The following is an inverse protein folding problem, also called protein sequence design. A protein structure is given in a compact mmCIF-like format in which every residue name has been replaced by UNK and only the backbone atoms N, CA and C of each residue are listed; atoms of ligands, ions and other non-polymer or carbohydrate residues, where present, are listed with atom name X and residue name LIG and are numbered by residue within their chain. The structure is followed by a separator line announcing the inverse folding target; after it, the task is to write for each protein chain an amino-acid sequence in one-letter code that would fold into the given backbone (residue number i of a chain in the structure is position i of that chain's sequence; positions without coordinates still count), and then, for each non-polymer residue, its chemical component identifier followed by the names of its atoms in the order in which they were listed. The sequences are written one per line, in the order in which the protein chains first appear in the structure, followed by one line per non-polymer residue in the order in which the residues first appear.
data_IF_772867677122
#
_entry.id   IF_772867677122
#
_cell.length_a   1.000
_cell.length_b   1.000
_cell.length_c   1.000
_cell.angle_alpha   90.00
_cell.angle_beta   90.00
_cell.angle_gamma   90.00
#
_symmetry.space_group_name_H-M   'P 1'
#
loop_
_entity.id
_entity.type
_entity.pdbx_description
1 polymer ?
#
# COMPACT_ATOMS: atom_id res chain seq x y z
N UNK A 1 -0.25 20.90 5.10
CA UNK A 1 0.52 19.99 3.79
C UNK A 1 1.84 18.67 4.54
N UNK A 2 0.84 17.60 4.33
CA UNK A 2 1.94 16.32 5.12
C UNK A 2 2.89 16.42 3.76
N UNK A 3 3.94 16.98 3.38
CA UNK A 3 5.09 16.79 2.31
C UNK A 3 6.04 16.18 3.15
N UNK A 4 6.37 14.78 2.51
CA UNK A 4 7.59 14.37 3.16
C UNK A 4 8.92 15.13 2.51
N UNK A 5 9.99 14.47 2.98
CA UNK A 5 11.29 15.17 2.56
C UNK A 5 12.47 14.04 2.43
N UNK A 6 12.78 14.47 1.02
CA UNK A 6 13.61 13.35 0.59
C UNK A 6 14.98 13.89 0.36
N UNK A 7 15.85 13.68 0.75
CA UNK A 7 17.37 13.67 0.26
C UNK A 7 18.17 12.89 -0.54
N UNK A 8 19.03 13.54 -1.32
CA UNK A 8 20.17 12.69 -2.09
C UNK A 8 21.42 13.25 -1.86
N UNK A 9 22.66 12.44 -2.44
CA UNK A 9 23.90 13.26 -2.17
C UNK A 9 23.80 14.14 -3.76
N UNK A 10 24.81 14.55 -3.73
CA UNK A 10 25.15 15.25 -4.66
C UNK A 10 25.27 14.91 -6.29
N UNK A 11 25.48 13.36 -6.40
CA UNK A 11 25.43 12.92 -7.49
C UNK A 11 24.23 12.57 -8.17
N UNK A 12 23.08 12.71 -7.13
CA UNK A 12 21.60 12.59 -7.49
C UNK A 12 20.92 11.25 -7.53
N UNK A 13 21.76 10.61 -7.20
CA UNK A 13 21.17 8.61 -7.44
C UNK A 13 21.17 7.86 -5.89
N UNK A 14 22.20 8.56 -4.96
CA UNK A 14 22.58 7.91 -3.85
C UNK A 14 21.27 8.39 -3.00
N UNK A 15 20.43 7.65 -2.38
CA UNK A 15 19.14 8.36 -1.39
C UNK A 15 19.62 8.39 -0.12
N UNK A 16 19.85 9.62 0.72
CA UNK A 16 20.58 9.83 1.91
C UNK A 16 19.46 9.57 2.72
N UNK A 17 18.06 9.48 2.50
CA UNK A 17 17.13 9.39 3.69
C UNK A 17 15.58 9.64 3.49
N UNK A 18 14.84 9.03 3.84
CA UNK A 18 13.46 9.09 3.70
C UNK A 18 13.23 9.08 5.65
N UNK A 19 12.85 10.18 5.82
CA UNK A 19 12.54 9.88 7.40
C UNK A 19 10.74 10.33 7.42
N UNK A 20 9.98 9.17 7.67
CA UNK A 20 8.75 8.89 7.57
C UNK A 20 7.79 10.10 8.24
N UNK A 21 8.47 10.47 9.47
CA UNK A 21 7.87 11.98 10.02
C UNK A 21 8.63 13.12 9.55
N UNK A 22 9.57 13.15 8.25
CA UNK A 22 9.96 14.63 8.13
C UNK A 22 9.34 15.47 7.47
N UNK A 23 8.24 15.88 7.93
CA UNK A 23 7.12 17.10 7.29
C UNK A 23 7.87 18.43 6.75
N UNK A 24 7.54 18.95 5.38
CA UNK A 24 7.55 20.75 5.95
C UNK A 24 6.41 21.12 6.09
N UNK A 25 6.80 21.68 7.15
CA UNK A 25 5.63 22.49 7.75
C UNK A 25 5.86 24.06 7.49
N UNK A 26 6.92 24.72 7.29
CA UNK A 26 6.57 25.90 6.47
C UNK A 26 7.83 26.00 5.10
N UNK A 27 7.35 26.67 4.17
CA UNK A 27 7.99 27.32 3.00
C UNK A 27 8.22 28.96 2.59
N UNK A 28 10.04 29.19 2.79
CA UNK A 28 9.57 30.84 3.07
C UNK A 28 10.27 30.88 1.64
N UNK A 29 9.37 31.72 0.60
CA UNK A 29 10.26 32.42 -0.41
C UNK A 29 11.20 33.63 -0.11
N UNK A 30 12.26 33.28 -0.04
CA UNK A 30 13.19 34.30 0.26
C UNK A 30 13.85 35.45 -1.28
N UNK A 31 13.13 34.84 -2.39
CA UNK A 31 13.40 35.56 -3.41
C UNK A 31 14.70 34.99 -4.52
N UNK A 32 15.51 35.05 -5.57
CA UNK A 32 16.21 34.55 -6.36
C UNK A 32 16.03 33.06 -6.28
N UNK A 33 15.57 32.28 -6.11
CA UNK A 33 15.26 31.06 -6.23
C UNK A 33 15.89 30.25 -4.88
N UNK A 34 15.30 30.84 -4.14
CA UNK A 34 16.05 30.48 -2.61
C UNK A 34 14.47 30.18 -1.81
N UNK A 35 14.88 29.25 -0.95
CA UNK A 35 13.94 28.73 -0.22
C UNK A 35 14.28 28.27 0.85
N UNK A 36 13.99 28.48 1.77
CA UNK A 36 13.58 28.54 3.50
C UNK A 36 12.91 27.35 3.59
N UNK A 37 13.22 25.92 4.46
CA UNK A 37 12.30 25.20 4.78
C UNK A 37 12.53 24.51 6.03
N UNK A 38 11.17 25.03 6.86
CA UNK A 38 11.20 24.91 8.01
C UNK A 38 10.57 23.00 8.09
N UNK A 39 11.06 22.08 9.03
CA UNK A 39 11.34 20.51 8.84
C UNK A 39 10.76 20.64 10.52
N UNK A 40 9.56 19.22 10.28
CA UNK A 40 9.36 18.78 12.03
C UNK A 40 10.89 18.27 12.33
N UNK A 41 11.72 17.76 12.15
CA UNK A 41 12.87 17.71 12.45
C UNK A 41 13.61 18.66 13.37
N UNK A 42 13.53 19.99 13.37
CA UNK A 42 13.91 20.71 13.21
C UNK A 42 15.48 20.93 12.48
N UNK A 43 16.46 20.75 13.51
CA UNK A 43 17.61 20.73 12.13
C UNK A 43 18.53 19.59 11.30
N UNK A 44 17.82 19.62 10.36
CA UNK A 44 18.28 18.76 8.90
C UNK A 44 20.15 18.62 9.18
N UNK A 45 20.68 19.30 10.55
CA UNK A 45 22.10 19.16 10.11
C UNK A 45 22.79 18.37 11.21
N UNK A 46 21.72 18.38 12.18
CA UNK A 46 22.00 17.77 13.68
C UNK A 46 21.74 16.14 13.46
N UNK A 47 22.24 15.02 12.75
CA UNK A 47 21.71 14.04 13.59
C UNK A 47 22.93 12.94 12.36
N UNK A 48 22.84 11.75 12.58
CA UNK A 48 24.03 10.82 12.10
C UNK A 48 23.87 10.84 10.80
N UNK A 49 23.14 11.39 9.56
CA UNK A 49 23.21 11.74 8.20
C UNK A 49 23.51 12.73 8.32
N UNK A 50 24.80 12.88 7.42
CA UNK A 50 25.66 14.02 6.77
C UNK A 50 24.47 14.65 5.53
N UNK A 51 23.48 15.76 6.07
CA UNK A 51 23.74 16.62 4.87
C UNK A 51 24.45 17.81 4.65
N UNK A 52 25.26 17.74 3.95
CA UNK A 52 25.81 18.67 3.20
C UNK A 52 25.58 19.93 2.21
N UNK A 53 26.09 21.00 2.18
CA UNK A 53 26.14 21.95 1.49
C UNK A 53 26.56 20.99 -0.21
N UNK A 54 25.26 21.07 -1.64
CA UNK A 54 25.27 20.41 -2.30
C UNK A 54 24.07 19.14 -2.17
N UNK A 55 23.82 18.61 -1.30
CA UNK A 55 22.84 17.75 -1.35
C UNK A 55 21.40 18.39 -2.26
N UNK A 56 21.06 17.38 -2.72
CA UNK A 56 19.97 17.40 -3.46
C UNK A 56 18.16 16.97 -2.38
N UNK A 57 17.43 17.84 -2.91
CA UNK A 57 15.96 17.89 -2.21
C UNK A 57 14.85 17.75 -2.93
N UNK A 58 14.47 16.41 -2.92
CA UNK A 58 12.77 17.04 -3.19
C UNK A 58 11.74 17.00 -2.43
N UNK A 59 10.39 17.94 -2.43
CA UNK A 59 9.56 17.91 -1.85
C UNK A 59 8.19 16.98 -2.88
N UNK A 60 7.90 16.31 -2.49
CA UNK A 60 6.72 15.60 -3.59
C UNK A 60 5.79 16.42 -2.63
N UNK A 61 4.45 16.56 -3.93
CA UNK A 61 3.33 16.86 -4.10
C UNK A 61 2.99 15.70 -3.83
N UNK A 62 2.41 15.17 -3.53
CA UNK A 62 1.53 13.96 -4.06
C UNK A 62 0.13 14.00 -4.36
N UNK A 63 -0.36 13.33 -5.12
CA UNK A 63 -1.99 14.15 -5.95
C UNK A 63 -2.47 12.13 -5.44
N UNK A 64 -3.69 12.37 -5.95
CA UNK A 64 -4.69 10.92 -5.80
C UNK A 64 -4.05 10.46 -7.58
N UNK A 65 -4.26 9.60 -7.80
CA UNK A 65 -4.52 8.88 -9.13
C UNK A 65 -2.84 8.24 -9.54
N UNK A 66 -2.83 7.94 -10.67
CA UNK A 66 -2.01 7.36 -11.35
C UNK A 66 -1.80 8.09 -12.84
N UNK A 67 -0.50 8.05 -13.16
CA UNK A 67 -0.04 8.54 -14.23
C UNK A 67 -0.90 7.51 -15.73
N UNK A 68 -0.82 6.07 -15.47
CA UNK A 68 -1.62 5.57 -15.90
C UNK A 68 -2.64 4.79 -14.63
N UNK A 69 -4.02 4.69 -14.95
CA UNK A 69 -5.23 3.95 -14.39
C UNK A 69 -5.89 2.73 -14.90
N UNK A 70 -5.96 1.64 -14.34
CA UNK A 70 -6.36 0.63 -14.68
C UNK A 70 -7.67 0.00 -13.91
N UNK A 71 -8.78 0.08 -13.61
CA UNK A 71 -9.81 0.12 -13.07
C UNK A 71 -10.87 -0.80 -13.39
N UNK A 72 -11.46 -1.18 -12.84
CA UNK A 72 -12.29 -2.28 -13.02
C UNK A 72 -12.63 -2.90 -13.93
N UNK A 73 -10.90 -3.54 -14.74
CA UNK A 73 -10.69 -3.85 -15.71
C UNK A 73 -10.31 -5.60 -15.83
N UNK A 74 -9.62 -6.60 -16.57
CA UNK A 74 -9.42 -7.76 -16.83
C UNK A 74 -8.84 -8.12 -17.78
N UNK A 75 -7.83 -9.17 -18.12
CA UNK A 75 -7.41 -9.29 -19.18
C UNK A 75 -6.85 -8.00 -19.88
N UNK A 76 -6.16 -6.94 -19.58
CA UNK A 76 -5.19 -5.91 -20.15
C UNK A 76 -4.30 -6.37 -20.53
N UNK A 77 -3.64 -5.79 -21.32
CA UNK A 77 -2.07 -5.58 -21.00
C UNK A 77 -1.42 -4.71 -21.80
N UNK A 78 -0.49 -3.99 -21.38
CA UNK A 78 0.03 -3.29 -21.02
C UNK A 78 1.98 -4.00 -21.35
N UNK A 79 2.24 -2.92 -22.73
CA UNK A 79 3.25 -3.55 -23.25
C UNK A 79 4.60 -2.46 -23.36
N UNK A 80 5.62 -3.18 -23.14
CA UNK A 80 6.74 -1.71 -23.33
C UNK A 80 6.09 -0.51 -23.16
N UNK A 81 5.68 -0.01 -22.14
CA UNK A 81 5.13 1.38 -21.44
C UNK A 81 5.96 1.85 -20.42
N UNK A 82 6.55 3.38 -20.84
CA UNK A 82 7.53 3.76 -19.90
C UNK A 82 6.80 4.98 -19.39
N UNK A 83 7.12 5.04 -17.67
CA UNK A 83 6.68 5.97 -16.97
C UNK A 83 7.83 6.91 -16.50
N UNK A 84 7.86 7.93 -16.95
CA UNK A 84 9.15 8.79 -16.23
C UNK A 84 8.76 10.23 -15.01
N UNK A 85 7.46 10.29 -15.02
CA UNK A 85 6.58 11.24 -13.51
C UNK A 85 5.26 11.14 -13.65
N UNK A 86 5.42 11.08 -12.39
CA UNK A 86 3.66 10.46 -11.89
C UNK A 86 3.71 11.87 -10.40
N UNK A 87 2.49 12.88 -10.30
CA UNK A 87 2.61 13.09 -9.15
C UNK A 87 2.06 12.46 -7.83
N UNK A 88 1.66 11.30 -8.12
CA UNK A 88 0.66 10.36 -7.81
C UNK A 88 1.37 9.03 -7.69
N UNK A 89 0.81 8.17 -7.90
CA UNK A 89 1.11 6.92 -8.44
C UNK A 89 1.32 6.83 -9.46
N UNK A 90 2.47 5.62 -9.90
CA UNK A 90 3.36 5.95 -11.60
C UNK A 90 2.12 4.99 -12.18
N UNK A 91 1.92 3.94 -11.72
CA UNK A 91 0.67 3.14 -12.23
C UNK A 91 -0.01 2.37 -11.18
N UNK A 92 -1.87 2.92 -11.16
CA UNK A 92 -2.54 2.52 -10.43
C UNK A 92 -3.68 1.40 -11.46
N UNK A 93 -3.60 0.54 -10.67
CA UNK A 93 -4.47 -0.50 -10.86
C UNK A 93 -5.58 -1.15 -9.23
N UNK A 94 -7.22 -1.06 -9.86
CA UNK A 94 -8.13 -1.34 -8.99
C UNK A 94 -8.90 -1.90 -9.31
N UNK A 95 -9.30 -2.96 -8.80
CA UNK A 95 -10.80 -3.59 -8.72
C UNK A 95 -10.82 -4.24 -9.72
N UNK A 96 -11.98 -4.84 -10.52
CA UNK A 96 -12.27 -5.59 -11.57
C UNK A 96 -11.73 -7.21 -11.34
N UNK A 97 -11.91 -7.75 -12.93
CA UNK A 97 -11.82 -9.27 -12.85
C UNK A 97 -10.20 -9.66 -13.04
N UNK A 98 -8.79 -8.71 -13.41
CA UNK A 98 -7.60 -8.85 -12.62
C UNK A 98 -6.91 -9.24 -13.66
N UNK A 99 -5.75 -10.02 -13.38
CA UNK A 99 -5.08 -10.49 -14.77
C UNK A 99 -4.73 -9.77 -15.71
N UNK A 100 -4.38 -8.47 -15.26
CA UNK A 100 -3.61 -7.64 -16.19
C UNK A 100 -2.14 -7.82 -16.44
N UNK A 101 -2.04 -7.83 -17.60
CA UNK A 101 -0.44 -8.21 -17.62
C UNK A 101 0.70 -6.67 -18.68
N UNK A 102 1.59 -6.86 -17.37
CA UNK A 102 2.37 -5.23 -17.41
C UNK A 102 3.69 -5.85 -18.53
N UNK A 103 4.08 -6.03 -19.34
CA UNK A 103 5.39 -6.42 -19.63
C UNK A 103 6.19 -5.27 -20.12
N UNK A 104 7.65 -5.60 -19.55
CA UNK A 104 8.41 -4.40 -19.99
C UNK A 104 7.91 -2.58 -19.42
N UNK A 105 7.38 -2.71 -18.62
CA UNK A 105 6.91 -1.58 -17.47
C UNK A 105 8.37 -1.06 -17.60
N UNK A 106 8.48 0.39 -17.70
CA UNK A 106 9.50 1.12 -17.52
C UNK A 106 9.08 2.73 -16.29
N UNK A 107 9.07 2.49 -14.87
CA UNK A 107 9.09 3.39 -14.01
C UNK A 107 10.14 3.82 -13.22
N UNK A 108 10.93 4.64 -14.42
CA UNK A 108 12.02 5.13 -13.86
C UNK A 108 12.07 6.55 -14.25
N UNK A 109 13.15 7.15 -13.25
CA UNK A 109 13.75 8.68 -13.79
C UNK A 109 13.61 8.56 -15.18
N UNK A 110 13.18 10.11 -15.75
CA UNK A 110 13.46 10.31 -17.40
C UNK A 110 15.11 10.38 -17.22
N UNK A 111 15.51 9.49 -18.00
CA UNK A 111 17.13 9.35 -19.07
C UNK A 111 17.58 10.66 -19.17
N UNK A 112 18.70 10.82 -18.97
CA UNK A 112 19.43 12.16 -19.59
C UNK A 112 19.07 13.97 -19.12
N UNK A 113 17.94 13.83 -17.41
CA UNK A 113 17.47 14.25 -16.92
C UNK A 113 17.94 14.77 -15.36
N UNK A 114 17.90 15.92 -14.78
CA UNK A 114 18.10 16.79 -13.58
C UNK A 114 16.75 15.43 -12.59
N UNK A 115 16.40 14.93 -12.86
CA UNK A 115 14.75 14.20 -12.11
C UNK A 115 15.55 13.46 -10.89
N UNK A 116 14.95 13.34 -10.25
CA UNK A 116 15.24 12.78 -8.81
C UNK A 116 14.04 11.61 -8.37
N UNK A 117 12.92 11.37 -9.05
CA UNK A 117 12.15 11.15 -8.71
C UNK A 117 11.19 10.18 -10.00
N UNK A 118 10.42 8.88 -9.69
CA UNK A 118 9.34 8.79 -11.04
C UNK A 118 8.44 8.78 -10.64
N UNK A 119 8.26 8.98 -8.95
CA UNK A 119 7.01 8.89 -8.63
C UNK A 119 6.56 9.46 -7.58
N UNK A 120 5.63 10.26 -7.35
CA UNK A 120 5.61 10.70 -5.70
C UNK A 120 4.58 9.93 -4.34
N UNK A 121 4.37 8.47 -5.38
CA UNK A 121 3.50 7.53 -4.55
C UNK A 121 4.59 6.27 -4.95
N UNK A 122 3.67 4.78 -4.72
CA UNK A 122 4.29 4.33 -4.92
C UNK A 122 4.38 4.09 -6.27
N UNK A 123 5.64 3.10 -7.12
CA UNK A 123 5.66 2.91 -8.37
C UNK A 123 4.77 2.46 -8.82
N UNK A 124 4.00 1.38 -8.75
CA UNK A 124 3.06 0.30 -9.01
C UNK A 124 2.02 -0.18 -8.19
N UNK A 125 0.97 0.63 -7.93
CA UNK A 125 -0.45 0.09 -6.60
C UNK A 125 -1.27 -0.83 -7.35
N UNK A 126 -1.18 -1.62 -6.74
CA UNK A 126 -2.49 -2.32 -7.13
C UNK A 126 -3.38 -2.86 -6.19
N UNK A 127 -4.87 -2.64 -6.48
CA UNK A 127 -5.34 -2.83 -5.00
C UNK A 127 -7.28 -3.78 -5.63
N UNK A 128 -7.39 -4.60 -4.63
CA UNK A 128 -8.66 -5.36 -4.54
C UNK A 128 -8.67 -5.91 -6.18
N UNK A 129 -8.34 -6.49 -6.39
CA UNK A 129 -8.46 -7.13 -7.81
C UNK A 129 -8.99 -8.45 -7.58
N UNK A 130 -9.89 -8.90 -8.17
CA UNK A 130 -10.08 -10.44 -8.35
C UNK A 130 -9.24 -11.31 -8.33
N UNK A 131 -8.04 -11.49 -9.48
CA UNK A 131 -6.79 -11.87 -9.94
C UNK A 131 -6.06 -10.81 -9.56
N UNK A 132 -4.37 -10.92 -9.36
CA UNK A 132 -3.41 -10.25 -9.36
C UNK A 132 -3.03 -9.73 -10.27
N UNK A 133 -2.20 -8.73 -10.67
CA UNK A 133 -1.07 -8.36 -11.83
C UNK A 133 -0.03 -9.30 -11.51
N UNK A 134 -0.04 -9.50 -13.53
CA UNK A 134 1.04 -10.04 -13.71
C UNK A 134 2.17 -9.00 -14.45
N UNK A 135 3.19 -8.53 -13.67
CA UNK A 135 4.37 -7.46 -13.72
C UNK A 135 5.31 -8.61 -14.46
N UNK A 136 5.99 -8.75 -15.46
CA UNK A 136 6.72 -9.15 -16.05
C UNK A 136 8.08 -8.15 -16.89
N UNK A 137 9.28 -8.62 -16.99
CA UNK A 137 9.98 -7.81 -18.18
C UNK A 137 10.46 -6.81 -17.69
N UNK A 138 10.25 -5.68 -16.35
CA UNK A 138 10.09 -4.57 -16.00
C UNK A 138 10.98 -4.05 -14.84
N UNK A 139 10.96 -2.77 -14.73
CA UNK A 139 11.90 -2.16 -14.13
C UNK A 139 11.74 -1.14 -13.28
N UNK A 140 11.57 -0.86 -11.90
CA UNK A 140 10.97 -0.07 -11.07
C UNK A 140 11.52 0.54 -10.15
N UNK A 141 11.95 1.75 -10.33
CA UNK A 141 12.92 2.45 -9.17
C UNK A 141 12.48 4.27 -9.00
N UNK A 142 13.32 4.95 -8.08
CA UNK A 142 12.72 5.98 -7.65
C UNK A 142 11.55 6.72 -7.36
N UNK A 143 10.65 5.66 -7.18
CA UNK A 143 9.15 6.28 -6.06
C UNK A 143 9.39 6.07 -5.05
N UNK A 144 8.56 7.38 -4.67
CA UNK A 144 8.39 8.21 -2.93
C UNK A 144 8.25 6.82 -1.91
N UNK A 145 7.52 6.04 -2.47
CA UNK A 145 7.09 5.44 -1.63
C UNK A 145 7.05 3.64 -2.19
N UNK A 146 6.69 2.62 -1.97
CA UNK A 146 6.92 1.34 -2.40
C UNK A 146 7.19 1.46 -4.02
N UNK A 147 8.01 0.51 -4.52
CA UNK A 147 8.05 0.63 -5.70
C UNK A 147 7.11 -0.23 -6.55
N UNK A 148 6.66 -1.48 -5.70
CA UNK A 148 5.12 -2.09 -5.94
C UNK A 148 4.44 -2.22 -4.90
N UNK A 149 3.24 -1.95 -4.36
CA UNK A 149 2.51 -2.62 -3.33
C UNK A 149 1.31 -3.28 -4.45
N UNK A 150 0.72 -4.21 -3.46
CA UNK A 150 -0.67 -5.28 -4.34
C UNK A 150 -1.13 -5.69 -2.68
N UNK A 151 -2.69 -5.25 -2.20
CA UNK A 151 -3.17 -5.84 -1.37
C UNK A 151 -4.83 -5.93 -2.26
N UNK A 152 -5.71 -6.86 -1.42
CA UNK A 152 -6.93 -5.98 -1.14
C UNK A 152 -7.36 -5.69 0.13
N UNK A 153 -8.28 -5.87 0.86
CA UNK A 153 -9.10 -4.76 1.75
C UNK A 153 -9.60 -5.53 2.82
N UNK A 154 -8.90 -4.99 4.67
CA UNK A 154 -9.48 -5.85 5.54
C UNK A 154 -10.74 -4.98 5.70
N UNK A 155 -11.91 -5.28 5.89
CA UNK A 155 -13.06 -5.33 6.37
C UNK A 155 -13.40 -6.19 7.90
N UNK A 156 -14.21 -5.54 8.91
CA UNK A 156 -14.44 -6.86 10.13
C UNK A 156 -15.21 -6.37 10.73
N UNK A 157 -15.85 -7.70 11.10
CA UNK A 157 -17.31 -7.63 11.86
C UNK A 157 -17.11 -6.39 12.79
N UNK A 158 -18.36 -6.35 12.64
CA UNK A 158 -18.79 -5.00 13.97
C UNK A 158 -19.48 -5.86 14.95
N UNK A 159 -20.72 -6.48 14.45
CA UNK A 159 -21.51 -7.45 15.35
C UNK A 159 -22.18 -8.58 14.70
N UNK A 160 -22.59 -9.34 15.38
CA UNK A 160 -23.06 -10.83 14.88
C UNK A 160 -24.41 -10.70 15.26
N UNK A 161 -25.38 -10.32 14.54
CA UNK A 161 -27.17 -9.94 15.16
C UNK A 161 -27.95 -11.30 14.42
N UNK A 162 -27.15 -12.63 14.01
CA UNK A 162 -27.87 -13.64 13.59
C UNK A 162 -26.56 -14.47 13.01
N UNK A 163 -26.91 -15.75 14.00
CA UNK A 163 -25.79 -17.26 13.22
C UNK A 163 -25.67 -16.87 12.23
N UNK A 164 -26.01 -16.67 10.89
CA UNK A 164 -25.28 -16.13 9.41
C UNK A 164 -25.94 -14.81 9.11
N UNK A 165 -25.73 -14.04 9.49
CA UNK A 165 -26.24 -12.48 9.60
C UNK A 165 -24.84 -11.70 10.37
N UNK A 166 -24.30 -10.76 9.69
CA UNK A 166 -23.08 -9.83 10.15
C UNK A 166 -23.63 -8.30 10.42
N UNK A 167 -23.04 -7.47 10.90
CA UNK A 167 -22.93 -6.13 10.52
C UNK A 167 -21.28 -6.06 10.27
N UNK A 168 -21.01 -5.71 8.82
CA UNK A 168 -19.51 -5.39 8.70
C UNK A 168 -18.96 -3.95 8.29
N UNK A 169 -18.07 -3.67 8.55
CA UNK A 169 -17.51 -2.08 8.36
C UNK A 169 -16.72 -1.91 7.36
N UNK A 170 -16.70 -1.25 6.51
CA UNK A 170 -15.26 -1.34 5.12
C UNK A 170 -14.91 0.17 5.18
N UNK A 171 -13.87 -0.05 4.90
CA UNK A 171 -13.21 1.34 5.26
C UNK A 171 -13.20 2.33 3.69
N UNK A 172 -13.17 1.66 2.34
CA UNK A 172 -13.84 1.90 1.00
C UNK A 172 -15.04 1.18 0.40
N UNK A 173 -16.14 0.79 1.16
CA UNK A 173 -16.35 0.04 0.93
C UNK A 173 -17.08 -1.36 1.34
N UNK A 174 -17.04 -2.87 0.85
CA UNK A 174 -17.18 -3.81 1.45
C UNK A 174 -16.45 -4.58 0.66
N UNK A 175 -15.43 -5.43 0.58
CA UNK A 175 -14.68 -6.19 0.02
C UNK A 175 -15.26 -7.44 -0.39
N UNK A 176 -16.26 -7.82 -0.98
CA UNK A 176 -16.83 -8.92 -1.03
C UNK A 176 -18.66 -8.07 -1.93
N UNK A 177 -18.98 -9.47 -2.99
CA UNK A 177 -20.30 -9.15 -3.77
C UNK A 177 -20.63 -10.67 -3.05
N UNK A 178 -21.91 -10.63 -3.87
CA UNK A 178 -23.12 -11.37 -3.88
C UNK A 178 -22.58 -12.36 -4.33
N UNK A 179 -22.56 -13.74 -4.15
CA UNK A 179 -21.95 -14.85 -4.61
C UNK A 179 -20.55 -15.29 -4.41
N UNK A 180 -19.80 -14.51 -3.81
CA UNK A 180 -18.19 -14.41 -3.52
C UNK A 180 -18.04 -15.27 -2.14
N UNK A 181 -16.91 -15.34 -1.94
CA UNK A 181 -16.37 -16.25 -0.62
C UNK A 181 -15.95 -14.76 0.23
N UNK A 182 -16.22 -15.33 2.04
CA UNK A 182 -15.46 -14.36 2.35
C UNK A 182 -14.53 -15.48 3.55
N UNK A 183 -13.83 -15.24 3.71
CA UNK A 183 -12.94 -15.74 4.89
C UNK A 183 -12.62 -14.81 6.35
N UNK A 184 -12.59 -15.64 7.40
CA UNK A 184 -12.92 -14.79 8.85
C UNK A 184 -11.48 -15.07 9.44
N UNK A 185 -11.12 -14.38 10.00
CA UNK A 185 -9.90 -14.51 10.91
C UNK A 185 -9.86 -13.87 12.54
N UNK A 186 -9.59 -14.34 13.57
CA UNK A 186 -8.88 -13.88 14.67
C UNK A 186 -8.48 -12.38 14.34
N UNK A 187 -8.85 -11.25 15.25
CA UNK A 187 -8.67 -10.22 15.43
C UNK A 187 -7.29 -10.16 15.86
N UNK A 188 -6.63 -10.50 16.81
CA UNK A 188 -5.16 -11.04 17.91
C UNK A 188 -4.51 -11.62 16.87
N UNK A 189 -4.82 -12.69 16.65
CA UNK A 189 -3.41 -14.16 16.38
C UNK A 189 -3.68 -13.93 14.83
N UNK A 190 -4.75 -13.89 14.06
CA UNK A 190 -4.60 -13.70 12.96
C UNK A 190 -5.01 -15.57 12.27
N UNK A 191 -5.30 -16.36 13.65
CA UNK A 191 -5.96 -17.56 13.09
C UNK A 191 -7.33 -17.42 11.96
N UNK A 192 -7.28 -18.66 11.26
CA UNK A 192 -8.51 -18.78 10.13
C UNK A 192 -9.14 -19.48 11.16
N UNK A 193 -10.55 -18.74 11.11
CA UNK A 193 -11.61 -19.41 11.47
C UNK A 193 -12.51 -20.08 11.15
N UNK A 194 -12.86 -19.85 9.80
CA UNK A 194 -14.29 -20.17 8.54
C UNK A 194 -14.24 -19.26 7.33
N UNK A 195 -14.99 -19.89 6.32
CA UNK A 195 -15.01 -19.55 5.40
C UNK A 195 -16.48 -19.40 5.09
N UNK A 196 -16.90 -18.68 4.42
CA UNK A 196 -18.63 -18.75 4.02
C UNK A 196 -19.00 -17.58 2.34
N UNK A 197 -20.31 -18.39 1.92
CA UNK A 197 -20.52 -17.18 0.73
C UNK A 197 -21.65 -16.26 1.26
N UNK A 198 -21.26 -14.75 0.45
CA UNK A 198 -22.18 -13.99 0.77
C UNK A 198 -23.45 -14.32 -0.07
N UNK A 199 -24.49 -14.21 0.40
CA UNK A 199 -26.31 -14.52 -0.36
C UNK A 199 -26.59 -13.10 -0.45
N UNK A 200 -26.36 -12.02 0.36
CA UNK A 200 -27.30 -11.08 0.47
C UNK A 200 -26.17 -9.61 1.41
N UNK A 201 -26.03 -8.47 0.42
CA UNK A 201 -25.09 -7.30 1.11
C UNK A 201 -26.41 -6.26 1.14
N UNK A 202 -26.29 -5.31 2.09
CA UNK A 202 -27.32 -3.84 2.23
C UNK A 202 -26.53 -3.41 2.83
N UNK A 203 -25.99 -2.10 2.31
CA UNK A 203 -25.45 -0.89 2.94
C UNK A 203 -26.42 -0.40 3.78
N UNK A 204 -26.27 0.26 4.89
CA UNK A 204 -26.84 0.45 5.69
C UNK A 204 -27.00 2.15 5.80
N UNK A 205 -28.00 3.14 5.72
CA UNK A 205 -28.04 4.60 5.92
C UNK A 205 -28.34 4.96 7.50
N UNK A 206 -28.19 4.10 8.49
CA UNK A 206 -28.30 4.80 9.53
C UNK A 206 -27.54 5.51 10.22
N UNK A 207 -27.97 6.69 10.76
CA UNK A 207 -27.13 7.28 11.56
C UNK A 207 -26.74 7.27 13.13
N UNK A 208 -27.48 6.17 13.90
CA UNK A 208 -27.34 5.79 14.57
C UNK A 208 -26.35 4.75 14.50
N UNK A 209 -25.73 3.78 13.54
CA UNK A 209 -24.94 2.71 13.47
C UNK A 209 -24.08 3.55 13.28
N UNK A 210 -23.82 4.99 12.24
CA UNK A 210 -22.64 5.49 11.80
C UNK A 210 -21.74 6.59 12.86
N UNK A 211 -23.10 6.76 14.13
CA UNK A 211 -22.26 7.45 15.00
C UNK A 211 -21.41 6.34 15.58
N UNK A 212 -21.70 4.97 16.14
CA UNK A 212 -21.38 4.26 16.55
C UNK A 212 -19.50 3.90 16.05
N UNK A 213 -19.28 4.16 14.68
CA UNK A 213 -18.45 3.60 13.85
C UNK A 213 -17.05 4.05 14.43
N UNK A 214 -17.41 5.50 14.94
CA UNK A 214 -16.23 6.51 15.57
C UNK A 214 -15.47 5.58 16.78
N UNK A 215 -16.47 5.08 17.45
CA UNK A 215 -16.11 4.02 19.04
C UNK A 215 -15.24 3.17 18.57
N UNK A 216 -15.66 2.42 17.23
CA UNK A 216 -14.96 0.85 17.00
C UNK A 216 -13.46 1.55 16.43
N UNK A 217 -12.96 2.14 16.18
CA UNK A 217 -11.07 2.52 15.52
C UNK A 217 -10.47 2.76 16.93
N UNK A 218 -11.47 3.67 18.30
CA UNK A 218 -10.62 3.59 19.06
C UNK A 218 -11.25 2.51 19.70
N UNK A 219 -11.86 1.70 20.23
CA UNK A 219 -12.26 0.55 20.65
C UNK A 219 -11.02 -0.50 20.12
N UNK A 220 -11.10 -0.75 19.05
CA UNK A 220 -10.18 -1.67 18.02
C UNK A 220 -8.52 -1.26 18.33
N UNK A 221 -8.30 0.32 18.69
CA UNK A 221 -6.72 0.68 18.84
C UNK A 221 -6.35 0.59 20.15
N UNK A 222 -7.20 1.38 21.12
CA UNK A 222 -7.13 1.15 22.73
C UNK A 222 -7.44 -0.35 23.56
N UNK A 223 -7.89 -1.12 22.68
CA UNK A 223 -8.47 -2.30 24.15
C UNK A 223 -7.26 -3.44 23.00
N UNK A 224 -6.69 -3.39 22.07
CA UNK A 224 -6.35 -4.48 21.52
C UNK A 224 -5.12 -4.25 20.79
N UNK A 225 -4.47 -3.02 21.52
CA UNK A 225 -3.20 -2.83 20.76
C UNK A 225 -2.72 -2.34 19.28
N UNK A 226 -4.10 -2.27 18.66
CA UNK A 226 -4.22 -2.41 17.60
C UNK A 226 -4.52 -0.64 17.06
N UNK A 227 -3.01 -0.76 16.19
CA UNK A 227 -3.83 0.86 15.66
C UNK A 227 -3.94 0.88 14.33
N UNK A 228 -5.77 1.26 14.29
CA UNK A 228 -6.18 1.57 13.00
C UNK A 228 -6.05 3.04 12.81
N UNK A 229 -6.15 3.43 11.29
CA UNK A 229 -6.55 4.55 11.25
C UNK A 229 -7.39 5.36 11.08
N UNK A 230 -7.74 6.22 11.72
CA UNK A 230 -9.48 6.84 11.45
C UNK A 230 -9.15 8.00 10.56
N UNK A 231 -10.25 7.77 9.33
CA UNK A 231 -9.95 8.77 8.34
C UNK A 231 -10.45 10.20 9.25
N UNK A 232 -9.97 11.49 8.37
CA UNK A 232 -10.28 12.69 8.82
C UNK A 232 -11.53 12.87 8.45
N UNK A 233 -12.66 12.40 7.97
CA UNK A 233 -14.09 12.51 7.33
C UNK A 233 -14.99 11.56 8.02
N UNK A 234 -14.48 10.41 8.75
CA UNK A 234 -15.76 9.58 9.68
C UNK A 234 -16.30 8.35 8.56
N UNK A 235 -15.65 8.26 7.43
CA UNK A 235 -16.08 7.78 6.10
C UNK A 235 -16.02 6.31 6.39
N UNK A 236 -16.20 5.43 7.44
CA UNK A 236 -17.22 4.18 7.36
C UNK A 236 -18.36 3.47 6.93
N UNK A 237 -18.55 2.77 6.03
CA UNK A 237 -19.21 2.01 5.77
C UNK A 237 -20.27 1.20 6.20
N UNK A 238 -20.83 0.73 6.82
CA UNK A 238 -21.52 -0.33 7.47
C UNK A 238 -22.38 -1.33 6.43
N UNK A 239 -22.05 -2.33 6.49
CA UNK A 239 -23.15 -3.04 5.85
C UNK A 239 -23.61 -4.38 6.46
N UNK A 240 -25.29 -4.58 6.30
CA UNK A 240 -25.45 -6.02 6.81
C UNK A 240 -25.32 -6.95 5.69
N UNK A 241 -24.46 -8.23 6.10
CA UNK A 241 -24.15 -9.09 5.15
C UNK A 241 -24.93 -10.25 5.92
N UNK A 242 -25.99 -11.27 4.57
CA UNK A 242 -26.07 -12.41 4.94
C UNK A 242 -25.11 -13.63 4.25
N UNK A 243 -24.83 -14.74 4.59
CA UNK A 243 -24.23 -15.41 4.67
C UNK A 243 -25.06 -16.91 4.38
N UNK A 244 -24.21 -18.03 3.31
CA UNK A 244 -25.21 -18.97 2.92
C UNK A 244 -25.14 -20.14 4.35
N UNK A 245 -24.68 -20.06 5.23
CA UNK A 245 -24.75 -20.86 6.65
C UNK A 245 -24.59 -20.31 8.22
N UNK A 246 -24.87 -21.05 8.69
CA UNK A 246 -24.31 -20.45 9.92
C UNK A 246 -22.61 -20.47 10.26
N UNK A 247 -22.36 -19.46 10.80
CA UNK A 247 -20.64 -19.24 10.84
C UNK A 247 -20.72 -19.42 12.68
N UNK A 248 -19.28 -19.44 13.51
CA UNK A 248 -18.84 -19.36 14.97
C UNK A 248 -18.00 -18.22 14.79
N UNK A 249 -18.13 -17.29 14.54
CA UNK A 249 -17.18 -15.60 14.68
C UNK A 249 -17.60 -14.68 15.92
N UNK A 250 -17.04 -14.06 15.98
CA UNK A 250 -17.07 -13.14 16.79
C UNK A 250 -17.11 -11.58 16.25
N UNK A 251 -17.77 -10.34 17.28
CA UNK A 251 -17.37 -8.94 16.96
C UNK A 251 -16.07 -9.03 16.67
N UNK A 252 -15.52 -8.07 15.83
CA UNK A 252 -14.20 -7.41 15.56
C UNK A 252 -13.21 -8.46 14.90
N UNK A 253 -13.53 -9.94 14.50
CA UNK A 253 -13.27 -10.99 13.88
C UNK A 253 -12.96 -10.01 12.14
N UNK A 254 -11.68 -10.29 11.64
CA UNK A 254 -11.67 -9.61 10.50
C UNK A 254 -12.28 -10.51 9.14
N UNK A 255 -12.98 -9.72 8.43
CA UNK A 255 -13.79 -10.20 7.76
C UNK A 255 -12.84 -10.01 6.05
N UNK A 256 -12.40 -10.39 5.12
CA UNK A 256 -11.29 -10.75 4.57
C UNK A 256 -12.38 -11.21 3.00
N UNK A 257 -12.23 -10.82 2.04
CA UNK A 257 -13.69 -10.50 0.72
C UNK A 257 -12.13 -11.66 0.16
N UNK A 258 -12.19 -12.91 -0.28
CA UNK A 258 -11.20 -13.60 -1.12
C UNK A 258 -11.80 -13.07 -2.72
N UNK A 259 -12.62 -12.78 -3.11
CA UNK A 259 -12.62 -12.17 -4.67
C UNK A 259 -11.72 -10.29 -5.16
N UNK A 260 -11.66 -9.89 -4.02
CA UNK A 260 -11.06 -8.76 -4.34
C UNK A 260 -9.64 -8.70 -3.42
N UNK A 261 -8.87 -10.10 -3.21
CA UNK A 261 -7.58 -10.26 -3.15
C UNK A 261 -6.42 -10.05 -4.12
N UNK A 262 -6.50 -9.65 -4.87
CA UNK A 262 -5.34 -10.05 -5.66
C UNK A 262 -4.35 -10.93 -5.47
N UNK A 263 -5.15 -12.27 -5.51
CA UNK A 263 -4.57 -14.03 -5.31
C UNK A 263 -4.11 -13.32 -7.20
N UNK A 264 -3.21 -14.89 -6.83
CA UNK A 264 -1.91 -14.96 -8.21
C UNK A 264 -1.40 -13.90 -9.09
N UNK A 265 -0.84 -13.09 -8.51
CA UNK A 265 -0.23 -11.72 -8.64
C UNK A 265 1.39 -12.99 -8.87
N UNK A 266 1.86 -12.47 -9.82
CA UNK A 266 3.24 -13.08 -10.84
C UNK A 266 3.55 -11.57 -10.79
N UNK A 267 5.29 -12.03 -10.04
CA UNK A 267 6.45 -10.76 -10.21
C UNK A 267 7.78 -11.77 -11.09
N UNK A 268 7.65 -11.15 -11.90
CA UNK A 268 8.84 -11.99 -12.96
C UNK A 268 9.69 -11.09 -13.87
N UNK A 269 11.32 -11.71 -13.38
CA UNK A 269 12.45 -11.13 -14.27
C UNK A 269 12.30 -9.53 -14.50
N UNK A 270 12.22 -9.13 -13.29
CA UNK A 270 12.18 -7.52 -13.36
C UNK A 270 12.87 -7.39 -12.06
N UNK A 271 13.08 -6.16 -12.34
CA UNK A 271 14.63 -5.12 -11.56
C UNK A 271 14.08 -3.67 -10.98
N UNK A 272 14.33 -4.10 -9.36
CA UNK A 272 13.51 -3.39 -8.71
C UNK A 272 14.89 -2.85 -8.28
N UNK A 273 15.27 -1.30 -7.90
CA UNK A 273 16.29 -0.50 -7.21
C UNK A 273 16.43 0.53 -7.18
N UNK A 274 17.06 1.51 -6.18
CA UNK A 274 16.95 2.64 -5.68
C UNK A 274 16.03 3.07 -4.97
N UNK A 275 14.77 2.27 -4.56
CA UNK A 275 13.96 2.38 -4.04
C UNK A 275 14.08 2.82 -2.56
N UNK A 276 13.23 4.49 -1.95
CA UNK A 276 13.66 5.07 -0.73
C UNK A 276 12.61 4.34 0.51
N UNK A 277 11.78 3.22 0.00
CA UNK A 277 11.15 2.60 0.68
C UNK A 277 11.34 1.45 0.63
N UNK A 278 10.22 0.36 0.15
CA UNK A 278 10.12 -0.93 -0.14
C UNK A 278 10.35 -1.52 -1.55
N UNK A 279 10.81 -2.44 -1.73
CA UNK A 279 10.75 -2.82 -3.33
C UNK A 279 9.38 -3.28 -3.37
N UNK A 280 8.81 -4.16 -2.85
CA UNK A 280 7.92 -4.83 -2.72
C UNK A 280 6.96 -5.07 -1.48
N UNK A 281 5.63 -4.43 -1.45
CA UNK A 281 4.50 -4.73 -0.50
C UNK A 281 3.72 -5.88 -0.84
N UNK A 282 3.72 -7.06 -0.29
CA UNK A 282 2.85 -8.30 -0.60
C UNK A 282 1.79 -8.77 0.34
N UNK A 283 0.51 -8.69 0.00
CA UNK A 283 -0.53 -8.50 0.41
C UNK A 283 -1.19 -9.90 0.03
N UNK A 284 -0.95 -10.54 -0.91
CA UNK A 284 -1.56 -10.76 -2.16
C UNK A 284 -1.52 -12.55 -2.34
N UNK A 285 -2.40 -13.73 -1.42
CA UNK A 285 -2.44 -15.45 -1.76
C UNK A 285 -1.92 -15.86 -2.98
N UNK A 286 -1.53 -16.86 -3.13
CA UNK A 286 -1.54 -17.68 -4.20
C UNK A 286 -0.85 -17.05 -5.17
N UNK A 287 0.61 -16.53 -4.67
CA UNK A 287 1.57 -15.67 -5.56
C UNK A 287 2.90 -16.13 -6.00
N UNK A 288 3.67 -15.20 -6.79
CA UNK A 288 5.15 -15.63 -7.07
C UNK A 288 5.57 -14.75 -7.40
N UNK A 289 7.05 -14.81 -6.45
CA UNK A 289 7.88 -13.49 -7.16
C UNK A 289 9.24 -14.18 -7.84
N UNK A 290 10.24 -14.42 -8.64
CA UNK A 290 10.89 -15.21 -9.31
C UNK A 290 11.75 -14.35 -10.11
N UNK A 291 12.69 -14.62 -10.53
CA UNK A 291 13.52 -14.58 -11.08
C UNK A 291 14.30 -12.75 -11.35
N UNK A 292 13.93 -12.13 -10.31
CA UNK A 292 14.18 -10.69 -10.11
C UNK A 292 15.43 -10.31 -9.37
N UNK A 293 15.51 -9.14 -9.54
CA UNK A 293 16.65 -8.61 -8.85
C UNK A 293 16.54 -7.02 -8.04
N UNK A 294 17.02 -7.08 -6.70
CA UNK A 294 16.27 -5.93 -5.75
C UNK A 294 17.63 -5.08 -5.50
N UNK A 295 17.98 -3.87 -5.29
CA UNK A 295 19.33 -3.59 -5.43
C UNK A 295 19.20 -2.33 -4.94
N UNK A 296 19.99 -1.45 -3.80
CA UNK A 296 20.10 -0.29 -3.21
C UNK A 296 18.68 -0.15 -3.02
N UNK A 297 17.56 -0.61 -2.14
CA UNK A 297 16.27 -0.65 -1.35
C UNK A 297 16.54 -0.42 -0.22
N UNK A 298 16.51 0.80 0.72
CA UNK A 298 16.14 1.56 1.99
C UNK A 298 15.97 0.62 3.14
N UNK A 299 14.48 -0.02 2.87
CA UNK A 299 13.77 -1.20 3.74
C UNK A 299 13.92 -2.05 3.42
N UNK A 300 13.02 -3.15 3.70
CA UNK A 300 12.73 -4.18 3.22
C UNK A 300 12.56 -4.17 1.46
N UNK A 301 12.90 -5.15 0.72
CA UNK A 301 13.64 -5.68 -0.79
C UNK A 301 12.28 -6.35 -1.14
N UNK A 302 11.42 -7.16 -0.58
CA UNK A 302 10.03 -7.75 0.07
C UNK A 302 9.76 -7.72 1.51
N UNK A 303 8.32 -7.03 1.68
CA UNK A 303 7.91 -7.29 2.88
C UNK A 303 6.69 -7.95 2.50
N UNK A 304 6.55 -8.64 3.31
CA UNK A 304 5.00 -9.57 3.48
C UNK A 304 4.22 -9.60 5.14
N UNK A 305 3.54 -8.70 4.59
CA UNK A 305 2.67 -8.30 5.67
C UNK A 305 1.39 -7.98 5.86
N UNK A 306 0.19 -8.04 6.49
CA UNK A 306 -1.14 -7.38 6.40
C UNK A 306 -1.28 -5.77 7.12
N UNK A 307 -1.64 -4.74 6.97
CA UNK A 307 -1.67 -3.78 7.40
C UNK A 307 -2.68 -3.46 7.97
N UNK A 308 -3.34 -3.22 9.36
CA UNK A 308 -4.11 -2.96 10.15
C UNK A 308 -4.05 -1.19 10.17
N UNK A 309 -3.02 -0.92 10.11
CA UNK A 309 -3.63 0.74 10.17
C UNK A 309 -4.06 1.55 8.43
N UNK A 310 -3.60 0.59 7.53
CA UNK A 310 -3.92 1.01 6.07
C UNK A 310 -5.52 0.02 5.92
N UNK A 311 -5.89 -0.79 6.74
CA UNK A 311 -7.08 -1.61 6.05
C UNK A 311 -6.80 -2.20 4.66
N UNK A 312 -5.02 -3.10 5.19
CA UNK A 312 -4.85 -3.70 3.63
C UNK A 312 -4.68 -5.03 4.07
N UNK A 313 -4.93 -6.29 3.20
CA UNK A 313 -5.62 -7.43 3.34
C UNK A 313 -5.02 -8.31 1.56
N UNK A 314 -5.32 -9.45 1.94
CA UNK A 314 -5.07 -10.99 3.02
C UNK A 314 -3.99 -10.38 3.23
N UNK A 315 -4.07 -12.05 4.26
CA UNK A 315 -2.45 -12.83 4.21
C UNK A 315 -2.02 -13.34 3.33
N UNK A 316 -0.78 -12.77 3.40
CA UNK A 316 -0.18 -13.29 1.69
C UNK A 316 0.39 -15.10 1.94
N UNK A 317 -0.60 -15.76 1.90
CA UNK A 317 -0.88 -17.62 1.50
C UNK A 317 -0.25 -18.04 0.81
N UNK A 318 0.48 -18.73 0.86
CA UNK A 318 1.18 -19.64 -0.30
C UNK A 318 1.85 -18.84 -0.99
N UNK A 319 3.04 -18.15 -0.99
CA UNK A 319 3.56 -17.28 -1.97
C UNK A 319 5.01 -17.85 -1.97
N UNK A 320 5.12 -17.40 -3.12
CA UNK A 320 6.70 -18.60 -3.72
C UNK A 320 7.46 -17.59 -4.02
N UNK A 321 8.75 -17.56 -3.13
CA UNK A 321 10.11 -16.23 -3.85
C UNK A 321 10.89 -17.32 -4.22
N UNK A 322 11.40 -17.37 -5.26
CA UNK A 322 12.35 -18.20 -5.84
C UNK A 322 13.54 -17.25 -6.97
N UNK A 323 14.84 -17.80 -6.98
CA UNK A 323 15.42 -17.52 -7.81
C UNK A 323 15.94 -15.81 -7.89
N UNK A 324 15.63 -15.15 -6.89
CA UNK A 324 15.80 -13.77 -6.99
C UNK A 324 17.23 -13.21 -6.09
N UNK A 325 17.86 -12.21 -6.66
CA UNK A 325 19.00 -11.75 -6.34
C UNK A 325 18.95 -10.12 -5.56
N UNK A 326 19.33 -10.07 -4.14
CA UNK A 326 19.01 -9.41 -3.44
C UNK A 326 20.53 -8.50 -3.53
N UNK A 327 20.82 -7.40 -3.62
CA UNK A 327 22.57 -6.67 -3.67
C UNK A 327 22.03 -5.05 -2.51
N UNK A 328 22.47 -4.85 -1.79
CA UNK A 328 22.64 -3.84 -0.80
C UNK A 328 21.43 -3.18 -0.37
N UNK A 329 20.26 -4.10 0.53
CA UNK A 329 19.59 -3.84 0.89
C UNK A 329 19.24 -3.59 2.40
N UNK A 330 18.54 -3.08 2.94
CA UNK A 330 18.52 -1.99 3.84
C UNK A 330 19.57 -1.20 4.15
N UNK A 331 19.93 -0.25 2.99
CA UNK A 331 21.00 0.67 2.90
C UNK A 331 20.37 1.81 3.79
N UNK A 332 19.30 2.21 4.11
CA UNK A 332 18.77 3.27 5.12
C UNK A 332 19.23 3.42 6.10
N UNK A 333 18.94 4.52 7.03
CA UNK A 333 19.49 4.59 8.02
C UNK A 333 18.59 3.32 9.45
N UNK A 334 19.06 3.09 10.27
CA UNK A 334 18.20 1.88 11.09
C UNK A 334 17.18 2.92 12.10
N UNK A 335 15.98 2.03 12.23
CA UNK A 335 15.10 2.26 12.99
C UNK A 335 13.73 2.90 11.77
N UNK A 336 13.98 3.35 10.57
CA UNK A 336 12.89 3.45 9.55
C UNK A 336 11.75 2.25 9.17
N UNK A 337 11.96 1.24 9.77
CA UNK A 337 11.22 -0.10 9.49
C UNK A 337 9.93 -0.07 10.42
N UNK A 338 10.07 0.37 11.44
CA UNK A 338 8.94 0.57 12.84
C UNK A 338 7.63 1.44 12.65
N UNK A 339 8.20 2.64 11.49
CA UNK A 339 6.90 3.17 11.66
C UNK A 339 6.31 3.16 10.54
N UNK A 340 6.39 2.45 9.61
CA UNK A 340 5.53 1.62 8.41
C UNK A 340 4.57 0.66 8.58
N UNK A 341 4.81 -0.27 9.50
CA UNK A 341 3.43 -0.79 9.50
C UNK A 341 2.14 -0.32 9.90
#
# INVERSE_FOLDING_TARGET
DNSRLFAYLADGETVLRKHPNDKVVNVNHLGNKVVELGTTLGNLFDGDVPFEPGCRVVIPLRTSGGAVSVENCGECTLKDVHIYSSPGFGLYEQGGNGGNVYDGLRLIRRPNTNRLHASSADGFHSKGCKTGPRLINSELSYAEDDLFNVHGSLDYVYDVIGKNKLLVVGHYGISTDVGTSVDFYDLESYEYKDTATVTAVTKLSDTVYMNNIKDVSSFIGSEYGVTVRTMPDGTFDMYEVTLDRDVDILPYDWYIGTSTSSKNTVIKNTYFHDGPVRGILMRAPDSVIEDCTFENISCSAIFVCLSRYWYEGPIANNLTIKNNVFKNIVCGVPGSESSMA
#
